data_IF_601606514914
#
_entry.id   IF_601606514914
#
_cell.length_a   1.000
_cell.length_b   1.000
_cell.length_c   1.000
_cell.angle_alpha   90.00
_cell.angle_beta   90.00
_cell.angle_gamma   90.00
#
_symmetry.space_group_name_H-M   'P 1'
#
loop_
_entity.id
_entity.type
_entity.pdbx_description
1 polymer ?
#
# COMPACT_ATOMS: atom_id res chain seq x y z
N UNK A 1 23.48 16.74 -0.89
CA UNK A 1 23.51 15.53 -1.52
C UNK A 1 24.06 15.13 -2.69
N UNK A 2 24.77 14.44 -2.83
CA UNK A 2 25.15 15.07 -4.59
C UNK A 2 24.88 13.77 -5.40
N UNK A 3 24.22 13.82 -5.92
CA UNK A 3 23.15 13.12 -7.52
C UNK A 3 24.54 12.85 -8.31
N UNK A 4 25.37 12.77 -8.61
CA UNK A 4 26.57 12.91 -9.96
C UNK A 4 25.86 11.80 -10.93
N UNK A 5 25.03 10.48 -10.14
CA UNK A 5 24.92 9.57 -10.77
C UNK A 5 23.95 10.17 -11.73
N UNK A 6 23.14 11.37 -11.75
CA UNK A 6 22.35 11.84 -12.55
C UNK A 6 23.04 12.68 -13.39
N UNK A 7 23.90 13.41 -13.05
CA UNK A 7 24.44 15.03 -13.47
C UNK A 7 25.50 14.04 -14.71
N UNK A 8 25.73 15.13 -15.50
CA UNK A 8 27.26 15.30 -15.89
C UNK A 8 27.23 16.64 -15.92
N UNK A 9 28.24 17.23 -14.96
CA UNK A 9 28.52 18.78 -14.80
C UNK A 9 27.01 19.34 -14.31
N UNK A 10 26.63 20.58 -14.97
CA UNK A 10 25.53 20.57 -14.50
C UNK A 10 24.34 20.49 -15.69
N UNK A 11 24.42 19.23 -16.16
CA UNK A 11 23.22 19.03 -17.23
C UNK A 11 22.67 17.58 -16.30
N UNK A 12 21.19 16.57 -16.59
CA UNK A 12 20.61 16.02 -16.09
C UNK A 12 21.27 14.60 -17.48
N UNK A 13 21.45 13.72 -16.94
CA UNK A 13 22.35 12.69 -17.83
C UNK A 13 21.47 12.10 -18.88
N UNK A 14 20.11 12.10 -18.26
CA UNK A 14 18.74 11.28 -19.47
C UNK A 14 17.97 12.37 -19.93
N UNK A 15 17.68 11.44 -20.67
CA UNK A 15 16.50 12.40 -21.24
C UNK A 15 15.24 12.10 -20.52
N UNK A 16 14.72 11.15 -19.99
CA UNK A 16 14.28 10.41 -18.91
C UNK A 16 13.86 11.65 -17.60
N UNK A 17 15.29 11.83 -17.44
CA UNK A 17 15.13 12.57 -15.91
C UNK A 17 15.24 14.46 -16.55
N UNK A 18 15.38 14.78 -17.64
CA UNK A 18 15.19 15.54 -18.02
C UNK A 18 13.66 15.94 -18.32
N UNK A 19 12.87 14.86 -18.90
CA UNK A 19 11.39 15.58 -19.47
C UNK A 19 10.43 15.30 -17.60
N UNK A 20 11.10 14.25 -16.70
CA UNK A 20 10.15 14.17 -15.43
C UNK A 20 10.72 15.50 -14.73
N UNK A 21 11.82 16.29 -14.41
CA UNK A 21 12.00 17.36 -14.27
C UNK A 21 11.56 18.55 -14.41
N UNK A 22 10.61 18.44 -16.22
CA UNK A 22 9.67 19.62 -16.23
C UNK A 22 8.71 19.19 -15.50
N UNK A 23 8.04 18.25 -14.75
CA UNK A 23 6.55 18.05 -14.80
C UNK A 23 6.33 18.63 -13.07
N UNK A 24 4.98 18.81 -12.80
CA UNK A 24 5.07 19.84 -11.58
C UNK A 24 5.02 18.13 -10.52
N UNK A 25 5.45 18.67 -9.26
CA UNK A 25 5.36 17.84 -8.16
C UNK A 25 4.07 17.09 -7.71
N UNK A 26 3.45 16.44 -7.60
CA UNK A 26 2.09 15.80 -7.50
C UNK A 26 1.84 14.97 -5.87
N UNK A 27 2.98 14.85 -5.52
CA UNK A 27 3.36 13.98 -4.40
C UNK A 27 4.88 13.82 -3.58
N UNK A 28 4.46 13.65 -2.18
CA UNK A 28 5.87 12.49 -1.54
C UNK A 28 6.20 11.67 -1.70
N UNK A 29 7.31 11.44 -1.66
CA UNK A 29 7.69 10.22 -1.70
C UNK A 29 7.85 9.47 -0.63
N UNK A 30 6.89 8.47 -0.37
CA UNK A 30 6.21 7.27 0.34
C UNK A 30 7.26 6.10 0.36
N UNK A 31 7.71 5.81 1.49
CA UNK A 31 8.58 4.63 1.71
C UNK A 31 7.55 3.13 1.62
N UNK A 32 8.27 2.19 1.17
CA UNK A 32 7.22 0.65 1.70
C UNK A 32 7.66 -0.10 2.79
N UNK A 33 6.91 0.22 3.50
CA UNK A 33 7.64 -1.04 5.05
C UNK A 33 6.65 -2.12 4.89
N UNK A 34 7.64 -2.69 5.78
CA UNK A 34 7.76 -4.42 5.42
C UNK A 34 8.58 -5.21 6.17
N UNK A 35 8.05 -6.27 6.89
CA UNK A 35 8.87 -7.01 7.72
C UNK A 35 9.84 -7.74 7.61
N UNK A 36 10.15 -7.35 5.90
CA UNK A 36 11.66 -7.95 5.58
C UNK A 36 12.00 -7.10 4.59
N UNK A 37 11.79 -6.04 4.69
CA UNK A 37 12.48 -4.33 3.73
C UNK A 37 12.43 -3.44 5.00
N UNK A 38 13.28 -3.24 5.56
CA UNK A 38 13.24 -1.73 6.19
C UNK A 38 14.28 -0.37 5.62
N UNK A 39 13.35 0.02 4.25
CA UNK A 39 14.00 0.89 3.81
C UNK A 39 13.24 1.98 4.98
N UNK A 40 14.66 3.08 5.18
CA UNK A 40 14.88 3.90 5.83
C UNK A 40 15.03 5.16 5.22
N UNK A 41 15.12 6.88 5.33
CA UNK A 41 15.16 7.88 4.41
C UNK A 41 16.81 8.04 3.93
N UNK A 42 17.73 7.44 5.51
CA UNK A 42 19.11 7.33 5.02
C UNK A 42 19.57 6.50 3.68
N UNK A 43 18.39 5.05 4.14
CA UNK A 43 18.80 3.99 3.00
C UNK A 43 18.58 4.50 2.05
N UNK A 44 16.97 4.93 1.74
CA UNK A 44 16.73 5.17 0.25
C UNK A 44 17.32 6.02 -0.39
N UNK A 45 18.16 7.24 0.23
CA UNK A 45 18.73 8.28 -0.16
C UNK A 45 20.22 7.48 -0.72
N UNK A 46 20.60 6.91 0.07
CA UNK A 46 21.72 6.10 -0.62
C UNK A 46 21.55 5.86 -1.72
N UNK A 47 20.52 5.03 -1.66
CA UNK A 47 20.06 4.07 -2.93
C UNK A 47 19.69 4.81 -4.17
N UNK A 48 19.23 5.62 -3.64
CA UNK A 48 19.21 6.76 -5.14
C UNK A 48 19.84 7.22 -5.36
N UNK A 49 20.99 7.32 -4.72
CA UNK A 49 22.98 7.76 -5.37
C UNK A 49 23.71 7.26 -6.27
N UNK A 50 23.01 5.87 -5.83
CA UNK A 50 23.91 5.02 -6.49
C UNK A 50 23.65 4.25 -8.10
N UNK A 51 22.45 4.79 -8.57
CA UNK A 51 22.15 4.55 -9.83
C UNK A 51 20.96 6.08 -10.53
N UNK A 52 21.42 6.47 -11.46
CA UNK A 52 20.27 7.22 -12.76
C UNK A 52 18.80 6.32 -12.36
N UNK A 53 18.85 5.31 -13.00
CA UNK A 53 17.75 4.55 -12.58
C UNK A 53 16.70 4.85 -11.37
N UNK A 54 17.48 4.65 -10.21
CA UNK A 54 17.26 4.83 -9.21
C UNK A 54 16.42 6.35 -8.78
N UNK A 55 17.02 7.61 -9.37
CA UNK A 55 16.72 8.61 -9.33
C UNK A 55 15.58 9.05 -10.50
N UNK A 56 15.64 8.65 -11.34
CA UNK A 56 14.48 8.60 -12.22
C UNK A 56 13.29 7.60 -11.78
N UNK A 57 13.21 6.70 -11.01
CA UNK A 57 12.57 6.03 -10.24
C UNK A 57 11.50 6.98 -8.99
N UNK A 58 12.93 7.53 -8.39
CA UNK A 58 12.17 8.45 -7.39
C UNK A 58 11.10 9.59 -7.63
N UNK A 59 11.98 10.44 -9.11
CA UNK A 59 11.77 11.36 -9.72
C UNK A 59 10.28 11.03 -10.23
N UNK A 60 9.71 9.81 -11.13
CA UNK A 60 8.57 9.04 -11.61
C UNK A 60 7.57 9.22 -9.85
N UNK A 61 7.86 8.63 -8.88
CA UNK A 61 7.01 8.34 -8.02
C UNK A 61 6.63 9.80 -7.31
N UNK A 62 6.90 10.76 -7.59
CA UNK A 62 7.19 12.50 -7.51
C UNK A 62 5.74 13.03 -8.23
N UNK A 63 5.95 12.99 -9.74
CA UNK A 63 5.64 13.81 -10.55
C UNK A 63 4.47 12.81 -11.50
N UNK A 64 3.94 11.01 -10.84
CA UNK A 64 3.19 10.83 -11.78
C UNK A 64 2.18 10.40 -11.14
N UNK A 65 1.51 9.71 -11.78
CA UNK A 65 -0.13 9.02 -11.15
C UNK A 65 -0.29 8.10 -10.30
N UNK A 66 -0.65 8.33 -9.10
CA UNK A 66 -1.29 6.82 -8.44
C UNK A 66 -1.94 6.07 -8.79
N UNK A 67 -1.94 4.61 -8.74
CA UNK A 67 -3.01 3.72 -8.93
C UNK A 67 -3.05 3.16 -7.66
N UNK A 68 -4.28 2.89 -7.23
CA UNK A 68 -5.21 2.22 -6.57
C UNK A 68 -4.52 0.99 -5.53
N UNK A 69 -4.28 0.53 -4.84
CA UNK A 69 -3.93 -0.88 -4.01
C UNK A 69 -4.36 -2.10 -4.99
N UNK A 70 -5.89 -2.31 -5.24
CA UNK A 70 -6.47 -2.81 -5.96
C UNK A 70 -6.12 -3.32 -7.80
N UNK A 71 -5.57 -2.16 -8.04
CA UNK A 71 -5.57 -1.73 -9.42
C UNK A 71 -3.86 -1.66 -9.93
N UNK A 72 -2.96 -1.87 -8.87
CA UNK A 72 -1.75 -1.58 -8.42
C UNK A 72 -0.99 -3.14 -9.97
N UNK A 73 -0.05 -2.85 -10.31
CA UNK A 73 0.91 -3.56 -10.81
C UNK A 73 0.98 -5.20 -10.45
N UNK A 74 1.18 -6.68 -10.73
CA UNK A 74 1.01 -7.98 -9.84
C UNK A 74 3.03 -7.62 -9.40
N UNK A 75 3.82 -7.00 -9.71
CA UNK A 75 4.94 -6.51 -8.68
C UNK A 75 4.90 -5.45 -7.46
N UNK A 76 3.87 -4.72 -7.70
CA UNK A 76 4.00 -3.81 -6.75
C UNK A 76 2.54 -4.23 -5.38
N UNK A 77 1.76 -5.22 -6.01
CA UNK A 77 1.14 -5.84 -5.18
C UNK A 77 1.94 -7.27 -3.96
N UNK A 78 3.03 -8.04 -4.95
CA UNK A 78 3.62 -8.68 -3.96
C UNK A 78 4.47 -7.84 -3.28
N UNK A 79 4.66 -6.73 -3.13
CA UNK A 79 5.73 -5.59 -2.45
C UNK A 79 7.18 -5.62 -2.96
N UNK A 80 7.16 -5.37 -4.18
CA UNK A 80 8.65 -5.47 -4.95
C UNK A 80 8.64 -3.58 -5.15
N UNK A 81 9.89 -3.55 -4.90
CA UNK A 81 10.68 -1.99 -5.11
C UNK A 81 9.97 -1.06 -3.67
N UNK A 82 10.88 -0.02 -3.80
CA UNK A 82 11.29 1.00 -2.69
C UNK A 82 9.98 1.74 -2.17
N UNK A 83 9.04 1.82 -2.92
CA UNK A 83 7.85 2.90 -2.93
C UNK A 83 7.00 2.44 -2.15
N UNK A 84 5.84 2.81 -1.41
CA UNK A 84 4.41 2.02 -1.13
C UNK A 84 3.40 2.28 -2.33
N UNK A 85 3.28 3.39 -2.76
CA UNK A 85 2.60 3.30 -3.92
C UNK A 85 3.15 2.77 -5.55
N UNK A 86 2.14 2.57 -5.94
CA UNK A 86 2.31 1.97 -7.47
C UNK A 86 1.74 3.01 -8.45
N UNK A 87 2.63 3.90 -9.09
CA UNK A 87 2.88 5.21 -9.96
C UNK A 87 3.39 5.00 -11.00
N UNK A 88 2.45 5.03 -11.91
CA UNK A 88 3.51 5.21 -13.93
C UNK A 88 2.82 6.62 -14.24
N UNK A 89 3.50 6.94 -15.15
CA UNK A 89 3.20 8.35 -16.33
C UNK A 89 2.88 7.62 -17.14
N UNK A 90 2.45 8.72 -17.77
CA UNK A 90 2.32 8.42 -19.72
C UNK A 90 3.43 8.14 -20.45
N UNK A 91 3.76 7.45 -21.62
CA UNK A 91 4.72 7.61 -22.29
C UNK A 91 6.28 7.02 -21.73
N UNK A 92 5.81 6.30 -20.04
CA UNK A 92 6.99 5.41 -19.18
C UNK A 92 6.52 4.42 -19.10
N UNK A 93 8.27 3.55 -18.91
CA UNK A 93 7.90 1.96 -19.21
C UNK A 93 7.60 1.79 -18.22
N UNK A 94 6.61 1.57 -17.37
CA UNK A 94 6.26 0.47 -15.97
C UNK A 94 5.95 1.65 -15.09
N UNK A 95 5.92 1.25 -13.92
CA UNK A 95 5.54 2.11 -12.59
C UNK A 95 6.95 2.13 -11.89
N UNK A 96 6.75 3.70 -11.20
CA UNK A 96 8.26 3.62 -10.13
C UNK A 96 8.72 2.43 -9.71
N UNK A 97 8.02 1.47 -9.16
CA UNK A 97 9.06 0.46 -8.38
C UNK A 97 9.17 -0.86 -9.33
N UNK A 98 8.62 -0.70 -10.74
CA UNK A 98 9.55 -1.43 -11.76
C UNK A 98 10.48 -1.11 -11.99
N UNK A 99 10.38 0.37 -12.49
CA UNK A 99 11.67 0.94 -12.82
C UNK A 99 12.57 0.99 -12.37
N UNK A 100 12.47 1.05 -11.00
CA UNK A 100 13.42 1.18 -10.57
C UNK A 100 14.41 -0.47 -9.84
N UNK A 101 13.74 -1.49 -10.08
CA UNK A 101 14.38 -3.04 -10.02
C UNK A 101 14.65 -3.19 -12.04
N UNK A 102 14.80 -2.35 -12.57
CA UNK A 102 14.88 -3.20 -14.12
C UNK A 102 13.99 -3.79 -15.09
N UNK A 103 12.86 -3.85 -14.44
CA UNK A 103 11.94 -4.80 -14.91
C UNK A 103 10.68 -3.64 -15.34
N UNK A 104 11.18 -2.86 -15.88
CA UNK A 104 10.05 -1.49 -15.95
C UNK A 104 8.91 -2.65 -17.49
N UNK A 105 9.81 -2.91 -17.92
CA UNK A 105 9.18 -3.24 -19.14
C UNK A 105 8.42 -5.03 -19.09
N UNK A 106 8.57 -5.53 -17.76
CA UNK A 106 7.73 -6.74 -17.21
C UNK A 106 6.32 -6.24 -16.57
N UNK A 107 6.46 -4.80 -16.32
CA UNK A 107 5.10 -4.20 -16.04
C UNK A 107 4.09 -4.48 -15.87
N UNK A 108 2.91 -4.98 -15.45
CA UNK A 108 1.65 -5.62 -15.98
C UNK A 108 0.67 -4.26 -16.28
N UNK A 109 1.06 -3.35 -15.97
CA UNK A 109 0.42 -1.97 -16.34
C UNK A 109 0.91 -1.56 -17.69
N UNK A 110 1.97 -1.96 -18.67
CA UNK A 110 2.70 -1.66 -19.62
C UNK A 110 1.54 -2.08 -20.99
N UNK A 111 0.89 -3.27 -20.91
CA UNK A 111 0.12 -4.20 -21.93
C UNK A 111 -1.26 -2.94 -21.76
N UNK A 112 -1.93 -2.70 -20.94
CA UNK A 112 -3.15 -1.75 -20.98
C UNK A 112 -2.67 -0.14 -22.00
N UNK A 113 -1.84 0.39 -21.95
CA UNK A 113 -1.40 1.92 -22.76
C UNK A 113 -1.16 1.18 -24.20
N UNK A 114 -0.84 0.24 -24.64
CA UNK A 114 -0.94 -0.42 -26.09
C UNK A 114 -2.43 -0.78 -26.68
N UNK A 115 -3.03 -1.38 -26.07
CA UNK A 115 -4.35 -1.62 -26.40
C UNK A 115 -5.34 -0.31 -26.54
N UNK A 116 -5.14 0.89 -25.78
CA UNK A 116 -5.52 1.74 -25.94
C UNK A 116 -6.18 2.74 -26.89
N UNK A 117 -5.02 1.93 -27.66
CA UNK A 117 -4.38 3.12 -28.71
C UNK A 117 -4.71 2.27 -30.42
N UNK A 118 -5.25 1.40 -30.22
CA UNK A 118 -6.01 0.46 -31.60
C UNK A 118 -7.01 0.23 -31.86
N UNK A 119 -8.08 0.54 -31.14
CA UNK A 119 -9.69 0.19 -30.65
C UNK A 119 -10.29 1.29 -31.71
N UNK A 120 -10.31 2.09 -32.84
CA UNK A 120 -11.40 2.11 -34.24
C UNK A 120 -11.27 1.75 -34.64
N UNK A 121 -11.77 0.34 -35.16
CA UNK A 121 -12.79 -0.13 -35.96
C UNK A 121 -14.04 -1.60 -36.13
N UNK A 122 -14.99 -1.41 -36.08
CA UNK A 122 -16.17 -2.76 -36.23
C UNK A 122 -16.41 -2.89 -34.95
N UNK A 123 -17.64 -3.22 -34.45
CA UNK A 123 -18.94 -2.91 -35.62
C UNK A 123 -19.22 -4.06 -35.50
N UNK A 124 -20.20 -4.61 -34.74
CA UNK A 124 -21.14 -5.50 -35.07
C UNK A 124 -22.51 -5.97 -33.87
N UNK A 125 -23.62 -6.18 -34.70
CA UNK A 125 -24.84 -5.77 -33.69
C UNK A 125 -25.59 -7.36 -34.04
N UNK A 126 -26.40 -7.04 -33.05
CA UNK A 126 -27.73 -7.74 -33.05
C UNK A 126 -27.13 -9.58 -31.81
N UNK A 127 -28.46 -9.77 -31.36
CA UNK A 127 -29.67 -10.38 -31.11
C UNK A 127 -30.27 -10.58 -29.97
N UNK A 128 -31.30 -10.00 -28.99
CA UNK A 128 -31.79 -10.87 -28.21
C UNK A 128 -32.58 -12.28 -28.34
N UNK A 129 -32.58 -13.42 -27.75
CA UNK A 129 -33.70 -14.02 -27.87
C UNK A 129 -34.22 -14.65 -26.65
N UNK A 130 -35.50 -14.69 -26.60
CA UNK A 130 -35.89 -15.04 -25.74
C UNK A 130 -36.14 -16.41 -25.19
N UNK A 131 -36.38 -16.80 -23.85
CA UNK A 131 -36.40 -18.20 -23.79
C UNK A 131 -36.85 -18.33 -22.04
N UNK A 132 -38.31 -18.41 -21.51
CA UNK A 132 -38.60 -18.83 -20.59
C UNK A 132 -38.10 -18.76 -19.09
N UNK A 133 -39.11 -18.41 -18.46
CA UNK A 133 -39.31 -18.55 -17.01
C UNK A 133 -39.99 -19.41 -16.75
N UNK A 134 -39.80 -20.49 -15.84
CA UNK A 134 -40.68 -20.89 -14.92
C UNK A 134 -39.82 -21.87 -14.03
N UNK A 135 -39.07 -21.62 -12.86
CA UNK A 135 -38.59 -22.53 -11.41
C UNK A 135 -38.51 -21.00 -10.33
N UNK A 136 -39.57 -21.47 -9.47
CA UNK A 136 -39.64 -20.80 -8.59
C UNK A 136 -38.66 -22.03 -7.59
N UNK A 137 -37.99 -22.42 -7.85
CA UNK A 137 -36.45 -22.66 -6.62
C UNK A 137 -36.62 -21.87 -5.83
N UNK A 138 -36.90 -22.37 -4.41
CA UNK A 138 -36.90 -21.59 -3.05
C UNK A 138 -35.20 -21.87 -2.93
N UNK A 139 -34.82 -20.42 -2.77
CA UNK A 139 -33.38 -20.35 -2.71
C UNK A 139 -32.74 -21.26 -1.89
N UNK A 140 -31.80 -21.84 -2.74
CA UNK A 140 -31.26 -23.21 -2.12
C UNK A 140 -30.45 -23.37 -1.31
N UNK A 141 -30.67 -23.76 0.16
CA UNK A 141 -30.20 -23.45 1.33
C UNK A 141 -28.52 -23.29 1.06
N UNK A 142 -27.89 -23.86 0.30
CA UNK A 142 -26.73 -22.98 -0.56
C UNK A 142 -26.28 -21.68 -0.45
N UNK A 143 -27.57 -20.99 -1.45
CA UNK A 143 -27.60 -19.56 -1.42
C UNK A 143 -27.18 -18.42 -0.26
N UNK A 144 -28.21 -18.87 0.66
CA UNK A 144 -28.72 -18.13 1.89
C UNK A 144 -27.19 -18.62 2.88
N UNK A 145 -26.64 -19.63 2.98
CA UNK A 145 -25.66 -20.20 3.68
C UNK A 145 -24.17 -18.94 2.54
N UNK A 146 -24.27 -19.03 1.24
CA UNK A 146 -22.99 -18.45 0.29
C UNK A 146 -22.88 -17.22 0.75
N UNK A 147 -24.33 -16.34 0.99
CA UNK A 147 -24.85 -14.91 1.45
C UNK A 147 -24.25 -14.98 2.55
N UNK A 148 -24.28 -16.06 3.12
CA UNK A 148 -23.39 -15.50 5.00
C UNK A 148 -22.15 -15.17 5.06
N UNK A 149 -21.50 -16.08 4.50
CA UNK A 149 -19.98 -16.29 3.99
C UNK A 149 -19.57 -15.24 3.38
N UNK A 150 -20.17 -14.66 2.39
CA UNK A 150 -20.05 -13.30 1.54
C UNK A 150 -19.47 -12.43 2.88
N UNK A 151 -21.26 -12.13 3.81
CA UNK A 151 -21.18 -10.72 4.59
C UNK A 151 -20.23 -11.36 5.86
N UNK A 152 -19.59 -12.29 6.29
CA UNK A 152 -18.30 -12.84 7.53
C UNK A 152 -16.79 -12.11 6.67
N UNK A 153 -16.84 -12.40 5.09
CA UNK A 153 -15.60 -12.31 4.45
C UNK A 153 -15.70 -10.99 4.45
N UNK A 154 -16.82 -10.17 4.27
CA UNK A 154 -16.64 -8.88 3.69
C UNK A 154 -16.24 -8.17 5.56
N UNK A 155 -16.97 -8.46 6.64
CA UNK A 155 -16.58 -7.88 7.94
C UNK A 155 -15.20 -8.04 8.54
N UNK A 156 -14.77 -9.38 8.22
CA UNK A 156 -13.20 -9.71 8.58
C UNK A 156 -12.42 -8.73 7.60
N UNK A 157 -12.83 -8.48 6.27
CA UNK A 157 -11.97 -7.74 5.50
C UNK A 157 -12.16 -6.06 6.11
N UNK A 158 -13.12 -5.76 6.43
CA UNK A 158 -13.11 -4.17 7.44
C UNK A 158 -12.59 -4.81 8.57
N UNK A 159 -12.47 -5.33 9.35
CA UNK A 159 -11.23 -5.60 10.87
C UNK A 159 -10.15 -5.54 10.08
N UNK A 160 -9.67 -6.14 9.32
CA UNK A 160 -8.31 -6.36 8.80
C UNK A 160 -7.88 -4.92 8.05
N UNK A 161 -9.19 -3.94 7.48
CA UNK A 161 -8.64 -2.53 7.65
C UNK A 161 -7.98 -1.63 8.81
N UNK A 162 -9.09 -2.19 9.62
CA UNK A 162 -8.93 -1.15 10.80
C UNK A 162 -7.34 -1.80 11.79
N UNK A 163 -7.31 -3.42 11.61
CA UNK A 163 -6.14 -3.52 12.42
C UNK A 163 -4.69 -2.64 11.57
N UNK A 164 -4.75 -2.58 9.99
CA UNK A 164 -3.39 -2.12 9.55
C UNK A 164 -3.38 -0.82 9.99
N UNK A 165 -5.01 0.25 9.89
CA UNK A 165 -4.77 1.49 10.48
C UNK A 165 -4.49 2.09 12.08
N UNK A 166 -4.95 0.85 12.50
CA UNK A 166 -4.13 0.98 14.23
C UNK A 166 -2.60 0.62 14.13
N UNK A 167 -2.60 0.03 13.76
CA UNK A 167 -0.81 0.03 13.44
C UNK A 167 -0.36 0.73 13.12
N UNK A 168 -0.54 1.48 11.84
CA UNK A 168 0.06 2.73 11.38
C UNK A 168 0.00 3.70 12.99
N UNK A 169 -1.03 4.16 13.42
CA UNK A 169 -1.25 4.61 14.33
C UNK A 169 -0.27 4.54 15.59
N UNK A 170 -0.39 3.19 16.37
CA UNK A 170 0.75 2.77 17.33
C UNK A 170 2.13 2.76 16.90
N UNK A 171 2.38 3.01 15.15
CA UNK A 171 3.84 2.95 14.80
C UNK A 171 4.25 4.70 15.03
N UNK A 172 3.36 5.29 14.72
CA UNK A 172 3.99 6.79 14.67
C UNK A 172 4.05 7.52 16.49
N UNK A 173 2.97 7.00 16.88
CA UNK A 173 3.30 7.12 18.49
C UNK A 173 4.00 6.92 19.30
N UNK A 174 4.83 5.80 18.62
CA UNK A 174 6.05 4.67 19.14
C UNK A 174 7.33 5.45 18.43
N UNK A 175 7.33 5.85 16.98
CA UNK A 175 8.43 6.66 16.91
C UNK A 175 8.70 8.26 17.74
N UNK A 176 7.41 8.86 17.93
CA UNK A 176 7.44 10.22 18.91
C UNK A 176 7.81 9.96 19.99
N UNK A 177 7.67 8.42 20.55
CA UNK A 177 8.09 8.87 21.76
C UNK A 177 9.54 7.73 21.91
N UNK A 178 10.12 7.37 20.71
CA UNK A 178 11.46 7.17 20.57
C UNK A 178 12.50 8.47 20.85
N UNK A 179 11.55 9.31 19.80
CA UNK A 179 12.82 10.78 19.14
C UNK A 179 12.35 11.45 20.47
N UNK A 180 11.50 11.48 21.26
CA UNK A 180 11.26 12.67 22.47
C UNK A 180 12.11 11.81 23.33
N UNK A 181 11.82 10.99 23.92
CA UNK A 181 12.99 9.80 25.00
C UNK A 181 14.43 10.20 24.84
N UNK A 182 14.84 9.99 23.59
CA UNK A 182 16.27 10.53 23.12
C UNK A 182 16.89 12.08 23.37
N UNK A 183 15.68 13.05 22.68
CA UNK A 183 15.94 14.50 23.14
C UNK A 183 15.63 14.52 24.16
N UNK A 184 14.96 13.83 25.68
CA UNK A 184 14.76 14.34 26.65
C UNK A 184 16.27 13.58 27.49
N UNK A 185 17.13 12.68 27.14
CA UNK A 185 17.92 12.46 27.35
C UNK A 185 19.20 12.93 27.25
N UNK A 186 19.15 14.00 26.10
CA UNK A 186 20.42 15.55 25.43
C UNK A 186 19.74 16.13 26.56
N UNK A 187 18.11 17.25 26.41
CA UNK A 187 18.37 17.93 27.24
C UNK A 187 18.22 17.90 28.80
N UNK A 188 17.63 16.97 29.40
CA UNK A 188 18.71 16.59 30.98
C UNK A 188 19.80 17.04 31.57
N UNK A 189 20.86 17.05 30.44
CA UNK A 189 22.57 17.61 31.01
C UNK A 189 22.25 18.98 30.84
N UNK A 190 20.97 19.88 30.16
CA UNK A 190 21.23 21.28 30.37
C UNK A 190 20.46 22.14 31.24
N UNK A 191 19.38 21.91 31.60
CA UNK A 191 18.62 22.61 32.43
C UNK A 191 17.29 21.85 33.33
N UNK A 192 17.20 22.12 34.31
CA UNK A 192 16.20 21.05 34.95
C UNK A 192 14.89 21.31 35.13
N UNK A 193 14.53 22.59 34.91
CA UNK A 193 12.58 23.33 34.95
C UNK A 193 12.17 22.95 33.36
N UNK A 194 12.84 23.01 32.75
CA UNK A 194 11.98 22.31 31.39
C UNK A 194 12.32 20.69 31.10
N UNK A 195 12.84 20.09 32.18
CA UNK A 195 12.80 18.16 32.22
C UNK A 195 11.22 18.13 32.29
N UNK A 196 10.87 19.05 33.77
CA UNK A 196 9.23 18.44 34.40
C UNK A 196 8.10 18.07 32.94
N UNK A 197 8.35 19.53 31.78
CA UNK A 197 7.17 19.46 31.20
C UNK A 197 7.56 18.47 29.72
N UNK A 198 8.78 18.38 29.68
CA UNK A 198 9.21 16.81 28.80
C UNK A 198 9.05 15.95 29.23
N UNK A 199 8.86 15.47 30.47
CA UNK A 199 8.63 14.25 31.05
C UNK A 199 7.08 13.59 31.19
N UNK A 200 6.69 14.82 31.29
CA UNK A 200 4.97 15.09 31.22
C UNK A 200 4.24 14.41 29.70
N UNK A 201 4.96 15.09 29.01
CA UNK A 201 4.52 14.95 27.62
C UNK A 201 5.01 13.71 27.25
N UNK A 202 6.28 13.37 27.39
CA UNK A 202 6.78 11.74 27.20
C UNK A 202 5.52 10.63 27.88
N UNK A 203 5.51 10.68 29.06
CA UNK A 203 4.23 9.80 29.84
C UNK A 203 2.80 9.98 29.62
N UNK A 204 2.72 11.14 28.87
CA UNK A 204 1.27 11.16 27.67
C UNK A 204 0.98 10.60 26.23
N UNK A 205 2.27 10.74 25.75
CA UNK A 205 2.23 10.12 24.61
C UNK A 205 2.42 8.85 24.88
N UNK A 206 3.26 7.95 26.06
CA UNK A 206 2.90 6.47 26.37
C UNK A 206 2.07 5.71 26.81
N UNK A 207 0.91 6.66 27.48
CA UNK A 207 -0.14 6.18 28.09
C UNK A 207 -1.25 6.05 26.71
N UNK A 208 -1.15 7.00 25.48
CA UNK A 208 -1.59 6.97 24.33
C UNK A 208 -1.79 6.15 23.85
N UNK A 209 -0.28 5.58 23.79
CA UNK A 209 0.39 4.44 22.79
C UNK A 209 -0.35 2.74 23.87
N UNK A 210 -0.27 3.14 24.85
CA UNK A 210 -0.82 1.48 25.57
C UNK A 210 -2.22 1.99 25.12
N UNK A 211 -3.04 2.59 25.05
CA UNK A 211 -4.55 2.48 24.80
C UNK A 211 -4.51 2.03 23.52
N UNK A 212 -3.84 2.31 22.75
CA UNK A 212 -3.48 2.08 21.03
C UNK A 212 -3.75 0.74 21.25
N UNK A 213 -2.63 0.40 22.29
CA UNK A 213 -2.10 -0.94 21.80
C UNK A 213 -3.76 -2.09 22.14
N UNK A 214 -3.89 -1.45 23.69
CA UNK A 214 -5.13 -2.17 23.68
C UNK A 214 -6.37 -2.27 23.39
N UNK A 215 -6.58 -1.68 22.27
CA UNK A 215 -7.36 -1.11 21.12
C UNK A 215 -7.31 -2.32 20.11
N UNK A 216 -6.48 -2.41 19.88
CA UNK A 216 -5.68 -3.46 18.57
C UNK A 216 -5.63 -4.48 19.11
N UNK A 217 -5.29 -4.98 20.58
CA UNK A 217 -5.38 -6.16 20.92
C UNK A 217 -6.93 -6.99 20.41
N UNK A 218 -7.81 -5.70 20.92
CA UNK A 218 -8.99 -6.12 21.14
C UNK A 218 -9.88 -6.65 19.38
N UNK A 219 -9.19 -5.94 18.39
CA UNK A 219 -9.41 -5.89 17.16
C UNK A 219 -8.94 -7.47 16.86
N UNK A 220 -7.63 -7.66 17.34
CA UNK A 220 -6.97 -9.18 16.92
C UNK A 220 -8.33 -10.28 17.25
N UNK A 221 -8.58 -9.73 18.61
CA UNK A 221 -9.70 -11.03 19.40
C UNK A 221 -10.43 -11.19 18.09
N UNK A 222 -11.36 -10.17 17.61
CA UNK A 222 -12.75 -9.69 16.66
C UNK A 222 -12.45 -10.17 15.31
N UNK A 223 -10.83 -10.60 15.06
CA UNK A 223 -10.63 -11.45 13.54
C UNK A 223 -10.91 -12.77 14.27
N UNK A 224 -10.19 -12.81 15.33
CA UNK A 224 -10.41 -14.84 15.91
C UNK A 224 -11.27 -15.01 15.56
N UNK A 225 -12.68 -14.33 16.50
CA UNK A 225 -14.22 -14.65 16.73
C UNK A 225 -14.69 -14.72 15.43
N UNK A 226 -14.49 -14.22 14.67
CA UNK A 226 -14.78 -14.25 13.19
C UNK A 226 -14.16 -15.45 11.86
N UNK A 227 -13.16 -15.42 12.39
CA UNK A 227 -12.41 -16.60 11.44
C UNK A 227 -13.05 -18.03 11.93
N UNK A 228 -13.14 -17.70 13.33
CA UNK A 228 -14.02 -19.35 13.91
C UNK A 228 -15.32 -19.53 13.09
N UNK A 229 -16.16 -18.89 13.20
CA UNK A 229 -17.15 -18.77 12.39
C UNK A 229 -16.93 -18.97 11.28
N UNK A 230 -16.71 -18.15 10.08
CA UNK A 230 -16.25 -19.20 9.08
C UNK A 230 -15.92 -20.44 9.41
N UNK A 231 -14.81 -21.04 9.65
CA UNK A 231 -14.42 -22.44 10.39
C UNK A 231 -15.51 -23.50 9.89
N UNK A 232 -16.76 -22.54 11.10
CA UNK A 232 -18.04 -23.76 11.41
C UNK A 232 -18.72 -23.46 10.36
N UNK A 233 -18.78 -22.24 9.46
CA UNK A 233 -20.12 -22.33 8.14
C UNK A 233 -19.18 -23.25 7.32
N UNK A 234 -17.91 -23.28 6.90
CA UNK A 234 -17.34 -24.05 6.43
C UNK A 234 -17.85 -25.84 6.39
N UNK A 235 -17.50 -25.72 7.36
CA UNK A 235 -18.14 -27.41 7.83
C UNK A 235 -18.86 -27.95 7.38
N UNK A 236 -20.41 -27.19 7.57
CA UNK A 236 -21.69 -26.94 7.20
C UNK A 236 -21.91 -27.59 6.01
N UNK A 237 -20.91 -26.28 5.18
CA UNK A 237 -20.89 -26.60 3.65
C UNK A 237 -20.52 -28.07 3.33
N UNK A 238 -19.49 -28.38 3.87
CA UNK A 238 -18.78 -29.89 3.38
C UNK A 238 -19.80 -30.74 3.88
N UNK A 239 -20.11 -30.92 5.15
CA UNK A 239 -20.95 -31.84 5.24
C UNK A 239 -22.91 -31.92 4.26
N UNK A 240 -23.09 -30.41 3.58
CA UNK A 240 -23.88 -30.63 2.93
C UNK A 240 -23.49 -31.01 1.36
N UNK A 241 -22.56 -30.90 0.78
CA UNK A 241 -21.86 -31.57 -0.31
C UNK A 241 -22.00 -33.19 -0.18
N UNK A 242 -21.76 -34.06 0.84
CA UNK A 242 -21.39 -35.40 1.29
C UNK A 242 -22.67 -36.14 1.15
N UNK A 243 -23.99 -35.21 1.01
CA UNK A 243 -25.47 -36.24 0.70
C UNK A 243 -25.62 -36.10 -0.61
#
# INVERSE_FOLDING_TARGET
MDFRVAREHDELKTDRLKMLYQLPMKQELVLRFGPRVTWTNAVLVEAIGQNARHVEAAALQVVGTPHNPHSACSHCKRGRGPFATCITLDNFPGCANCHWRDKGGECTLNTLTRDSQSGAQTGHRSRPSDASESSQDSPSQVQELLRLVLNDIEAVCGTLSDIQQGYYEIRELAYICTERTLTVGDYLQSRPDSVRSAYEQTREAQRSLNDKLRAFGQLLIQVADLLSALHVQRRRLTELESH
#
